data_IF_209118666362
#
_entry.id   IF_209118666362
#
_cell.length_a   1.000
_cell.length_b   1.000
_cell.length_c   1.000
_cell.angle_alpha   90.00
_cell.angle_beta   90.00
_cell.angle_gamma   90.00
#
_symmetry.space_group_name_H-M   'P 1'
#
loop_
_entity.id
_entity.type
_entity.pdbx_description
1 polymer ?
#
# COMPACT_ATOMS: atom_id res chain seq x y z
N UNK A 1 1.78 -13.08 5.21
CA UNK A 1 0.65 -13.59 5.16
C UNK A 1 -0.22 -12.55 4.03
N UNK A 2 0.32 -11.27 3.62
CA UNK A 2 -0.51 -10.27 3.00
C UNK A 2 -0.18 -11.24 1.51
N UNK A 3 1.05 -11.73 0.99
CA UNK A 3 0.90 -12.17 -0.63
C UNK A 3 1.11 -13.70 -0.73
N UNK A 4 0.98 -14.59 0.55
CA UNK A 4 0.96 -15.59 0.93
C UNK A 4 2.60 -16.37 0.14
N UNK A 5 3.40 -15.22 -0.32
CA UNK A 5 4.54 -15.80 -0.73
C UNK A 5 5.69 -16.71 -0.03
N UNK A 6 6.53 -17.72 -0.61
CA UNK A 6 7.19 -18.45 0.90
C UNK A 6 8.63 -17.41 0.42
N UNK A 7 8.55 -17.30 1.52
CA UNK A 7 9.99 -16.17 1.82
C UNK A 7 10.66 -16.72 3.48
N UNK A 8 11.70 -16.60 3.24
CA UNK A 8 12.04 -17.18 4.98
C UNK A 8 11.91 -15.54 5.68
N UNK A 9 11.27 -16.48 7.32
CA UNK A 9 10.79 -15.41 8.23
C UNK A 9 11.53 -16.03 9.10
N UNK A 10 12.35 -14.85 9.61
CA UNK A 10 13.64 -14.58 10.78
C UNK A 10 13.30 -13.81 11.92
N UNK A 11 13.42 -13.56 13.19
CA UNK A 11 13.57 -12.23 14.00
C UNK A 11 14.72 -11.33 14.05
N UNK A 12 15.25 -11.53 13.54
CA UNK A 12 16.72 -10.91 12.84
C UNK A 12 17.10 -9.94 11.71
N UNK A 13 17.64 -8.44 11.76
CA UNK A 13 17.97 -7.93 10.78
C UNK A 13 18.48 -8.71 9.34
N UNK A 14 18.32 -8.34 7.94
CA UNK A 14 18.79 -8.81 6.93
C UNK A 14 18.70 -10.41 6.34
N UNK A 15 17.17 -11.03 7.13
CA UNK A 15 16.69 -11.80 6.88
C UNK A 15 16.52 -11.98 5.09
N UNK A 16 16.08 -10.93 4.60
CA UNK A 16 15.89 -10.25 3.53
C UNK A 16 17.16 -10.27 2.33
N UNK A 17 17.85 -10.53 1.10
CA UNK A 17 18.61 -10.27 0.83
C UNK A 17 18.57 -9.60 -0.35
N UNK A 18 17.62 -9.82 -1.67
CA UNK A 18 17.19 -9.28 -2.67
C UNK A 18 15.66 -8.86 -2.11
N UNK A 19 15.25 -7.82 -2.86
CA UNK A 19 13.82 -7.48 -2.70
C UNK A 19 13.02 -8.97 -3.29
N UNK A 20 11.85 -8.94 -2.57
CA UNK A 20 10.71 -9.76 -3.11
C UNK A 20 9.91 -9.08 -3.50
N UNK A 21 9.12 -9.43 -4.20
CA UNK A 21 8.07 -8.90 -5.19
C UNK A 21 6.71 -9.55 -4.69
N UNK A 22 5.85 -9.47 -3.95
CA UNK A 22 4.91 -10.15 -3.82
C UNK A 22 3.73 -9.47 -4.42
N UNK A 23 2.44 -10.40 -4.77
CA UNK A 23 0.95 -9.89 -5.35
C UNK A 23 0.14 -9.93 -4.11
N UNK A 24 -0.35 -8.49 -3.66
CA UNK A 24 -1.21 -8.46 -2.22
C UNK A 24 -2.69 -8.56 -2.92
N UNK A 25 -3.50 -8.54 -2.29
CA UNK A 25 -5.03 -7.99 -2.94
C UNK A 25 -5.69 -7.01 -2.29
N UNK A 26 -6.19 -6.35 -2.26
CA UNK A 26 -6.84 -5.42 -1.80
C UNK A 26 -8.51 -5.42 -2.29
N UNK A 27 -9.22 -4.92 -1.53
CA UNK A 27 -11.04 -4.93 -1.87
C UNK A 27 -11.53 -3.55 -2.63
N UNK A 28 -11.60 -3.21 -3.91
CA UNK A 28 -12.19 -1.83 -4.34
C UNK A 28 -13.42 -1.07 -3.19
N UNK A 29 -13.04 0.11 -3.33
CA UNK A 29 -13.78 0.56 -1.94
C UNK A 29 -15.53 0.83 -2.93
N UNK A 30 -15.59 0.73 -3.84
CA UNK A 30 -16.97 0.70 -4.27
C UNK A 30 -17.41 -0.35 -4.94
N UNK A 31 -18.90 -0.99 -4.88
CA UNK A 31 -19.26 -2.17 -5.46
C UNK A 31 -18.50 -2.42 -6.68
N UNK A 32 -18.21 -3.49 -7.01
CA UNK A 32 -17.87 -3.83 -8.37
C UNK A 32 -18.60 -3.67 -9.43
N UNK A 33 -18.49 -2.66 -10.72
CA UNK A 33 -19.27 -2.84 -11.47
C UNK A 33 -20.33 -3.41 -12.45
N UNK A 34 -19.92 -5.28 -12.24
CA UNK A 34 -20.68 -5.80 -12.45
C UNK A 34 -22.61 -6.13 -11.97
N UNK A 35 -22.03 -5.15 -10.64
CA UNK A 35 -23.81 -5.12 -10.03
C UNK A 35 -24.64 -4.50 -10.77
N UNK A 36 -24.11 -3.26 -11.30
CA UNK A 36 -24.86 -2.41 -12.21
C UNK A 36 -24.86 -3.55 -13.69
N UNK A 37 -24.67 -3.89 -14.27
CA UNK A 37 -24.23 -4.73 -15.74
C UNK A 37 -25.66 -5.96 -14.84
N UNK A 38 -25.46 -6.54 -13.65
CA UNK A 38 -26.52 -7.77 -13.24
C UNK A 38 -28.07 -6.75 -13.03
N UNK A 39 -27.95 -5.92 -12.81
CA UNK A 39 -29.32 -4.97 -12.53
C UNK A 39 -30.04 -4.92 -13.91
N UNK A 40 -29.02 -4.36 -14.93
CA UNK A 40 -29.37 -3.85 -15.97
C UNK A 40 -30.06 -5.73 -17.24
N UNK A 41 -28.92 -6.61 -16.79
CA UNK A 41 -29.61 -7.69 -17.26
C UNK A 41 -30.73 -8.56 -16.78
N UNK A 42 -30.71 -8.17 -15.43
CA UNK A 42 -32.36 -9.08 -14.84
C UNK A 42 -33.20 -8.02 -15.39
N UNK A 43 -33.14 -6.38 -15.84
CA UNK A 43 -34.46 -5.66 -15.82
C UNK A 43 -34.66 -6.04 -17.80
N UNK A 44 -33.48 -6.23 -18.17
CA UNK A 44 -33.96 -6.82 -19.53
C UNK A 44 -34.72 -8.09 -19.76
N UNK A 45 -34.75 -9.13 -18.87
CA UNK A 45 -35.25 -10.26 -18.45
C UNK A 45 -33.90 -11.47 -19.54
N UNK A 46 -33.07 -10.87 -18.82
CA UNK A 46 -31.76 -11.79 -20.00
C UNK A 46 -31.04 -12.50 -18.98
N UNK A 47 -31.04 -12.30 -17.58
CA UNK A 47 -30.47 -12.67 -16.42
C UNK A 47 -31.67 -13.10 -15.46
N UNK A 48 -31.47 -14.20 -14.98
CA UNK A 48 -32.65 -14.36 -13.41
C UNK A 48 -31.86 -14.13 -12.25
N UNK A 49 -32.92 -13.89 -11.22
CA UNK A 49 -32.21 -13.21 -9.92
C UNK A 49 -31.54 -14.03 -9.33
N UNK A 50 -30.84 -13.60 -8.12
CA UNK A 50 -29.76 -14.11 -7.83
C UNK A 50 -30.63 -15.19 -7.02
N UNK A 51 -29.85 -17.16 -7.34
CA UNK A 51 -30.34 -17.89 -6.69
C UNK A 51 -29.85 -17.98 -4.69
N UNK A 52 -30.54 -18.56 -4.57
CA UNK A 52 -29.70 -18.66 -2.54
C UNK A 52 -28.32 -19.11 -2.23
N UNK A 53 -27.96 -20.17 -3.42
CA UNK A 53 -27.06 -20.99 -3.43
C UNK A 53 -25.95 -20.69 -4.27
N UNK A 54 -26.45 -19.48 -4.94
CA UNK A 54 -24.99 -18.61 -5.59
C UNK A 54 -23.56 -18.55 -4.87
N UNK A 55 -22.73 -19.14 -5.15
CA UNK A 55 -21.20 -18.92 -3.88
C UNK A 55 -20.96 -17.96 -4.66
N UNK A 56 -20.74 -17.75 -5.52
CA UNK A 56 -21.04 -15.82 -6.20
C UNK A 56 -21.49 -14.80 -5.53
N UNK A 57 -22.46 -15.28 -5.49
CA UNK A 57 -23.10 -13.79 -4.59
C UNK A 57 -23.60 -13.00 -5.42
N UNK A 58 -24.40 -12.86 -6.71
CA UNK A 58 -24.67 -12.44 -8.00
C UNK A 58 -23.54 -12.16 -8.98
N UNK A 59 -22.11 -11.57 -8.20
CA UNK A 59 -21.19 -11.07 -9.02
C UNK A 59 -20.74 -12.27 -10.48
N UNK A 60 -20.97 -11.56 -11.98
CA UNK A 60 -20.75 -11.71 -12.67
C UNK A 60 -19.23 -11.64 -13.66
N UNK A 61 -18.43 -10.92 -13.03
CA UNK A 61 -17.44 -10.81 -13.26
C UNK A 61 -16.53 -11.97 -13.12
N UNK A 62 -15.43 -11.96 -14.33
CA UNK A 62 -14.21 -12.91 -14.44
C UNK A 62 -12.92 -13.09 -14.18
N UNK A 63 -12.65 -12.27 -13.16
CA UNK A 63 -11.37 -12.03 -12.46
C UNK A 63 -10.26 -13.20 -13.36
N UNK A 64 -9.24 -12.29 -14.02
CA UNK A 64 -7.82 -13.23 -14.26
C UNK A 64 -7.19 -12.92 -13.25
N UNK A 65 -6.84 -12.26 -12.01
CA UNK A 65 -6.55 -12.05 -10.92
C UNK A 65 -7.46 -11.45 -9.85
N UNK A 66 -7.00 -12.19 -8.38
CA UNK A 66 -8.21 -12.00 -7.58
C UNK A 66 -9.45 -12.73 -7.71
N UNK A 67 -10.42 -11.83 -7.07
CA UNK A 67 -11.85 -12.25 -7.03
C UNK A 67 -12.93 -11.38 -6.86
N UNK A 68 -14.31 -11.85 -7.03
CA UNK A 68 -15.42 -11.36 -7.13
C UNK A 68 -16.47 -11.60 -6.41
N UNK A 69 -16.73 -11.87 -4.90
CA UNK A 69 -18.05 -12.23 -4.58
C UNK A 69 -18.56 -11.46 -3.68
N UNK A 70 -20.14 -11.23 -3.81
CA UNK A 70 -21.10 -10.25 -3.89
C UNK A 70 -20.58 -8.57 -4.22
N UNK A 71 -20.57 -8.92 -5.29
CA UNK A 71 -19.48 -7.52 -5.90
C UNK A 71 -18.57 -6.94 -5.33
N UNK A 72 -17.64 -7.25 -4.08
CA UNK A 72 -16.68 -7.47 -3.72
C UNK A 72 -15.62 -7.26 -4.78
N UNK A 73 -14.81 -6.48 -5.47
CA UNK A 73 -13.72 -7.04 -6.21
C UNK A 73 -12.54 -7.00 -5.43
N UNK A 74 -11.82 -7.62 -5.25
CA UNK A 74 -10.37 -8.04 -4.96
C UNK A 74 -9.60 -7.71 -6.16
N UNK A 75 -8.32 -6.58 -6.23
CA UNK A 75 -7.89 -6.21 -7.10
C UNK A 75 -5.82 -6.38 -6.23
N UNK A 76 -5.73 -6.76 -7.44
CA UNK A 76 -4.02 -6.97 -7.27
C UNK A 76 -3.12 -5.57 -6.85
N UNK A 77 -1.97 -5.59 -5.94
CA UNK A 77 -1.21 -4.86 -5.75
C UNK A 77 0.09 -5.13 -5.66
N UNK A 78 1.28 -4.52 -5.72
CA UNK A 78 2.79 -5.08 -5.47
C UNK A 78 3.17 -4.53 -4.01
N UNK A 79 3.35 -5.82 -3.33
CA UNK A 79 4.48 -5.48 -2.18
C UNK A 79 5.84 -5.93 -2.48
N UNK A 80 6.81 -4.66 -1.97
CA UNK A 80 8.08 -4.82 -2.27
C UNK A 80 9.17 -5.50 -0.62
N UNK A 81 8.86 -6.04 -0.29
CA UNK A 81 9.77 -7.06 1.13
C UNK A 81 11.49 -6.31 0.42
N UNK A 82 11.56 -5.30 0.99
CA UNK A 82 12.51 -4.54 1.57
C UNK A 82 13.67 -4.82 2.68
N UNK A 83 14.48 -4.92 2.88
CA UNK A 83 15.68 -5.69 3.72
C UNK A 83 15.48 -4.56 4.61
N UNK A 84 15.97 -5.11 5.86
CA UNK A 84 15.39 -4.33 6.81
C UNK A 84 17.22 -3.09 7.35
N UNK A 85 16.43 -2.30 7.59
CA UNK A 85 17.63 -1.45 7.95
C UNK A 85 18.15 -1.61 9.49
N UNK A 86 19.34 -1.95 9.92
CA UNK A 86 20.26 -1.73 11.08
C UNK A 86 20.07 -0.01 11.63
N UNK A 87 20.42 0.17 12.78
CA UNK A 87 21.36 1.07 13.63
C UNK A 87 22.35 1.48 12.75
N UNK A 88 22.90 2.01 12.44
CA UNK A 88 23.83 2.95 11.42
C UNK A 88 23.82 2.62 10.12
N UNK A 89 22.36 2.34 9.62
CA UNK A 89 22.25 2.40 8.27
C UNK A 89 22.63 3.70 7.46
N UNK A 90 22.51 4.47 7.48
CA UNK A 90 22.50 6.17 7.48
C UNK A 90 24.15 6.17 7.79
N UNK A 91 25.20 5.64 8.18
CA UNK A 91 26.93 6.04 8.23
C UNK A 91 27.16 5.40 7.21
N UNK A 92 26.85 4.22 6.35
CA UNK A 92 27.30 3.09 5.83
C UNK A 92 27.37 1.72 6.55
N UNK A 93 26.82 1.87 7.14
CA UNK A 93 26.42 0.27 8.13
C UNK A 93 26.09 -0.39 7.58
N UNK A 94 25.88 -1.69 6.64
CA UNK A 94 24.95 -2.84 5.97
C UNK A 94 24.83 -2.35 4.78
N UNK A 95 23.92 -3.01 4.08
CA UNK A 95 23.41 -2.37 2.91
C UNK A 95 22.82 -1.10 2.03
N UNK A 96 23.03 0.18 2.90
CA UNK A 96 22.23 1.15 2.84
C UNK A 96 22.13 1.28 0.86
N UNK A 97 22.88 1.40 0.49
CA UNK A 97 22.95 1.69 -1.21
C UNK A 97 21.87 0.90 -1.74
N UNK A 98 21.83 -0.48 -1.64
CA UNK A 98 20.82 -1.67 -1.95
C UNK A 98 19.28 -0.97 -1.78
N UNK A 99 18.73 -0.60 -0.02
CA UNK A 99 17.70 -0.30 0.05
C UNK A 99 17.25 0.94 -0.36
N UNK A 100 18.16 1.93 -0.83
CA UNK A 100 17.90 2.79 -1.38
C UNK A 100 17.27 2.81 -2.91
N UNK A 101 17.66 1.97 -3.56
CA UNK A 101 17.47 1.66 -4.94
C UNK A 101 16.15 1.05 -4.99
N UNK A 102 15.86 0.42 -3.83
CA UNK A 102 14.49 -0.14 -3.60
C UNK A 102 13.64 1.01 -3.34
N UNK A 103 13.88 1.58 -2.38
CA UNK A 103 13.22 2.96 -1.61
C UNK A 103 12.31 3.95 -3.05
N UNK A 104 13.42 3.94 -4.02
CA UNK A 104 12.96 5.01 -5.52
C UNK A 104 11.91 4.21 -6.25
N UNK A 105 11.68 2.93 -6.14
CA UNK A 105 10.04 2.73 -7.11
C UNK A 105 9.24 2.55 -6.15
N UNK A 106 8.89 2.74 -4.93
CA UNK A 106 7.83 2.80 -3.77
C UNK A 106 7.41 3.98 -3.58
N UNK A 107 5.86 3.75 -3.45
CA UNK A 107 4.95 4.93 -3.38
C UNK A 107 4.45 5.32 -1.66
N UNK A 108 4.75 4.49 -1.00
CA UNK A 108 4.63 4.58 0.36
C UNK A 108 5.67 3.14 1.06
N UNK A 109 6.25 3.46 2.24
CA UNK A 109 6.36 2.63 3.09
C UNK A 109 5.10 1.93 4.65
N UNK A 110 5.20 0.79 4.39
CA UNK A 110 4.19 0.35 5.99
C UNK A 110 5.61 -0.56 6.76
N UNK A 111 5.68 -0.02 7.62
CA UNK A 111 6.91 -0.24 8.64
C UNK A 111 6.20 -1.26 9.70
N UNK A 112 6.53 -2.75 9.92
CA UNK A 112 6.06 -3.62 10.32
C UNK A 112 6.73 -3.27 12.10
N UNK A 113 5.82 -3.14 13.07
CA UNK A 113 6.62 -2.94 14.05
C UNK A 113 5.93 -4.44 15.35
N UNK A 114 6.72 -4.57 16.52
CA UNK A 114 5.88 -5.66 17.49
C UNK A 114 5.06 -4.98 18.50
N UNK A 115 4.14 -4.83 17.83
CA UNK A 115 3.12 -4.61 19.26
C UNK A 115 3.23 -5.43 20.80
N UNK A 116 3.21 -6.16 20.60
CA UNK A 116 3.78 -7.40 21.64
C UNK A 116 4.77 -6.91 22.60
N UNK A 117 5.91 -6.14 21.90
CA UNK A 117 6.99 -6.14 22.32
C UNK A 117 7.67 -7.24 22.78
N UNK A 118 7.86 -8.00 21.84
CA UNK A 118 8.65 -10.00 22.30
C UNK A 118 10.04 -9.43 22.05
N UNK A 119 10.37 -8.22 20.84
CA UNK A 119 11.57 -8.46 20.31
C UNK A 119 11.93 -6.87 20.62
N UNK A 120 14.04 -6.62 20.57
CA UNK A 120 14.51 -5.40 20.88
C UNK A 120 14.64 -5.33 19.14
N UNK A 121 15.13 -3.81 19.16
CA UNK A 121 15.74 -2.95 17.42
C UNK A 121 16.19 -3.95 16.83
N UNK A 122 16.93 -4.49 17.31
CA UNK A 122 17.92 -5.82 17.04
C UNK A 122 17.76 -6.95 16.32
N UNK A 123 16.36 -7.52 16.70
CA UNK A 123 15.97 -8.94 16.84
C UNK A 123 15.50 -9.67 18.11
N UNK A 124 16.36 -9.34 18.86
CA UNK A 124 16.73 -10.09 20.07
C UNK A 124 15.39 -10.68 20.86
N UNK A 125 15.23 -11.85 21.03
CA UNK A 125 14.22 -12.22 22.16
C UNK A 125 13.78 -11.55 23.14
N UNK A 126 13.02 -10.85 23.46
CA UNK A 126 12.28 -10.25 25.02
C UNK A 126 11.29 -11.33 25.62
N UNK A 127 10.74 -12.11 25.11
CA UNK A 127 9.38 -12.64 25.66
C UNK A 127 8.19 -12.20 25.55
N UNK A 128 6.95 -12.89 25.57
CA UNK A 128 5.97 -12.33 25.61
C UNK A 128 5.48 -12.51 26.84
N UNK A 129 4.07 -11.15 27.09
CA UNK A 129 3.61 -10.88 28.40
C UNK A 129 4.23 -9.63 29.01
N UNK A 130 4.81 -8.88 28.64
CA UNK A 130 5.40 -7.56 28.99
C UNK A 130 4.55 -6.37 29.36
N UNK A 131 4.88 -5.87 30.17
CA UNK A 131 3.92 -4.53 30.32
C UNK A 131 3.49 -3.64 29.31
N UNK A 132 2.52 -3.31 29.26
CA UNK A 132 2.12 -1.82 28.61
C UNK A 132 3.17 -1.05 28.20
N UNK A 133 3.53 -0.32 29.67
CA UNK A 133 4.43 -0.05 29.24
C UNK A 133 6.01 0.11 28.96
N UNK A 134 6.26 -1.15 28.57
CA UNK A 134 7.51 -1.40 27.97
C UNK A 134 7.39 -2.04 26.56
N UNK A 135 6.10 -2.36 26.17
CA UNK A 135 5.49 -3.07 24.99
C UNK A 135 5.89 -1.67 24.04
N UNK A 136 4.87 -0.50 25.25
CA UNK A 136 4.94 0.61 24.38
C UNK A 136 5.97 1.21 23.97
N UNK A 137 6.75 1.33 24.98
CA UNK A 137 8.19 1.90 24.91
C UNK A 137 8.82 1.46 23.30
N UNK A 138 9.19 -0.13 22.89
CA UNK A 138 9.58 -0.72 22.33
C UNK A 138 8.95 -0.62 21.06
N UNK A 139 7.50 0.04 20.95
CA UNK A 139 6.73 0.53 19.44
C UNK A 139 7.39 1.89 19.29
N UNK A 140 7.37 2.70 20.43
CA UNK A 140 7.72 4.01 20.08
C UNK A 140 9.07 3.83 19.24
N UNK A 141 10.39 3.20 20.24
CA UNK A 141 11.50 2.82 19.53
C UNK A 141 12.02 2.62 18.27
N UNK A 142 10.89 1.53 18.07
CA UNK A 142 10.60 1.03 16.43
C UNK A 142 10.47 1.93 15.28
N UNK A 143 9.25 2.76 15.78
CA UNK A 143 8.89 3.86 15.21
C UNK A 143 9.44 4.98 14.82
N UNK A 144 10.30 5.31 15.69
CA UNK A 144 11.74 6.73 16.05
C UNK A 144 12.74 6.05 15.18
N UNK A 145 12.94 4.94 15.04
CA UNK A 145 14.27 4.24 14.56
C UNK A 145 14.12 4.82 13.17
N UNK A 146 12.97 3.83 12.20
CA UNK A 146 13.22 4.09 10.80
C UNK A 146 13.21 5.49 10.25
N UNK A 147 12.23 6.42 10.92
CA UNK A 147 12.08 7.60 10.66
C UNK A 147 13.67 8.51 10.73
N UNK A 148 14.46 7.86 11.96
CA UNK A 148 15.96 8.72 12.29
C UNK A 148 16.68 8.21 11.24
N UNK A 149 16.81 7.03 10.80
CA UNK A 149 17.71 6.57 9.83
C UNK A 149 17.46 7.22 8.65
N UNK A 150 15.96 7.18 8.01
CA UNK A 150 16.06 8.12 6.48
C UNK A 150 16.20 9.71 6.78
N UNK A 151 15.83 10.06 7.75
CA UNK A 151 16.26 11.16 7.57
C UNK A 151 17.62 11.86 7.89
N UNK A 152 18.53 11.11 8.31
CA UNK A 152 20.30 11.24 8.82
C UNK A 152 20.54 10.95 6.86
N UNK A 153 20.26 10.11 6.71
CA UNK A 153 20.17 9.68 5.23
C UNK A 153 20.41 10.98 4.05
N UNK A 154 19.02 11.33 4.13
CA UNK A 154 18.45 12.29 3.60
C UNK A 154 19.54 13.50 3.59
N UNK A 155 19.85 13.93 5.12
CA UNK A 155 20.39 14.72 5.44
C UNK A 155 21.79 14.73 4.76
N UNK A 156 22.53 13.62 4.86
CA UNK A 156 23.80 13.39 4.44
C UNK A 156 23.69 13.46 3.11
N UNK A 157 22.85 12.85 2.28
CA UNK A 157 22.76 13.61 0.40
C UNK A 157 22.44 15.05 0.21
N UNK A 158 22.25 15.93 1.16
CA UNK A 158 21.56 17.03 0.73
C UNK A 158 23.38 17.75 1.49
N UNK A 159 23.99 17.12 2.64
CA UNK A 159 25.02 17.81 2.86
C UNK A 159 26.23 18.40 2.14
N UNK A 160 26.60 17.08 1.18
CA UNK A 160 27.57 16.47 0.40
C UNK A 160 27.44 17.78 -0.94
N UNK A 161 28.29 18.64 -0.85
CA UNK A 161 28.52 20.19 -1.86
C UNK A 161 27.44 21.23 -1.16
N UNK A 162 27.03 20.75 -0.47
CA UNK A 162 25.55 22.06 0.00
C UNK A 162 25.96 23.19 -0.34
N UNK A 163 26.81 23.80 0.67
CA UNK A 163 27.38 25.54 0.35
C UNK A 163 27.38 25.77 -1.22
N UNK A 164 28.57 24.82 -1.81
CA UNK A 164 28.55 25.33 -3.19
C UNK A 164 27.40 24.96 -4.58
N UNK A 165 26.56 24.33 -4.14
CA UNK A 165 25.22 23.79 -4.95
C UNK A 165 24.43 25.07 -4.54
N UNK A 166 23.98 25.06 -3.41
CA UNK A 166 22.75 26.53 -3.17
C UNK A 166 23.08 28.06 -3.52
N UNK A 167 25.09 28.07 -3.35
CA UNK A 167 25.26 29.34 -4.11
C UNK A 167 25.65 30.00 -5.56
N UNK A 168 25.45 28.00 -6.16
CA UNK A 168 25.18 28.14 -7.66
C UNK A 168 23.89 29.02 -8.40
N UNK A 169 23.22 28.27 -7.08
CA UNK A 169 21.37 28.94 -7.66
C UNK A 169 20.64 29.73 -6.98
N UNK A 170 21.79 30.68 -6.18
CA UNK A 170 21.40 31.72 -4.90
C UNK A 170 20.30 33.37 -5.79
N UNK A 171 20.79 33.23 -7.19
CA UNK A 171 20.42 34.46 -7.78
C UNK A 171 18.98 33.96 -8.24
N UNK A 172 18.11 32.54 -8.43
CA UNK A 172 16.76 32.03 -8.29
C UNK A 172 15.79 32.19 -7.54
N UNK A 173 16.59 32.63 -6.06
CA UNK A 173 15.94 32.38 -4.83
C UNK A 173 15.35 31.29 -4.45
N UNK A 174 14.56 30.96 -3.90
CA UNK A 174 13.87 29.72 -3.55
C UNK A 174 13.47 28.73 -4.51
N UNK A 175 13.14 29.03 -5.81
CA UNK A 175 13.08 28.53 -6.89
C UNK A 175 14.51 27.65 -7.66
N UNK A 176 15.70 28.37 -7.55
CA UNK A 176 16.87 27.47 -7.53
C UNK A 176 17.08 26.96 -6.45
N UNK A 177 16.45 26.86 -4.92
CA UNK A 177 17.28 26.13 -3.78
C UNK A 177 16.21 24.98 -4.46
N UNK A 178 15.32 24.47 -4.60
CA UNK A 178 14.18 23.72 -4.81
C UNK A 178 14.38 22.97 -5.45
N UNK A 179 14.99 23.57 -7.02
CA UNK A 179 15.69 22.82 -8.00
C UNK A 179 16.90 21.84 -8.11
N UNK A 180 17.77 22.95 -6.74
CA UNK A 180 18.88 21.99 -6.66
C UNK A 180 17.93 21.00 -5.76
N UNK A 181 18.06 21.11 -4.70
CA UNK A 181 17.45 19.13 -3.75
C UNK A 181 16.72 18.79 -4.55
N UNK A 182 16.32 19.13 -5.48
CA UNK A 182 15.06 18.39 -6.30
C UNK A 182 16.34 17.46 -7.20
N UNK A 183 17.43 17.83 -8.18
CA UNK A 183 18.26 17.99 -8.74
C UNK A 183 19.08 16.36 -8.36
N UNK A 184 18.96 16.13 -6.57
CA UNK A 184 19.87 15.32 -5.53
C UNK A 184 19.32 14.98 -5.19
N UNK A 185 17.78 14.86 -5.30
CA UNK A 185 16.67 13.25 -5.03
C UNK A 185 16.00 13.03 -6.10
N UNK A 186 16.47 13.04 -7.04
CA UNK A 186 15.62 12.61 -8.12
C UNK A 186 15.91 11.03 -8.59
N UNK A 187 17.23 10.92 -8.00
CA UNK A 187 17.16 9.11 -7.53
C UNK A 187 16.78 8.29 -6.85
N UNK A 188 16.18 9.10 -5.82
CA UNK A 188 14.88 9.11 -4.71
C UNK A 188 13.91 8.63 -5.55
N UNK A 189 13.26 9.02 -6.34
CA UNK A 189 11.89 9.45 -7.13
C UNK A 189 11.69 10.49 -6.49
N UNK A 190 11.92 11.68 -5.91
CA UNK A 190 11.73 12.86 -5.62
C UNK A 190 10.82 13.65 -7.40
N UNK A 191 10.17 14.31 -7.16
CA UNK A 191 9.57 15.26 -8.16
C UNK A 191 9.69 17.08 -7.51
N UNK A 192 9.48 17.41 -8.60
CA UNK A 192 9.79 19.17 -8.17
C UNK A 192 8.18 19.19 -7.35
N UNK A 193 7.42 18.99 -7.67
CA UNK A 193 5.97 19.27 -6.71
C UNK A 193 6.11 18.73 -4.95
N UNK A 194 6.47 17.20 -4.85
CA UNK A 194 7.16 17.10 -3.40
C UNK A 194 8.13 17.56 -2.86
N UNK A 195 9.09 17.94 -4.08
CA UNK A 195 10.16 18.98 -3.08
C UNK A 195 9.80 20.39 -3.00
N UNK A 196 8.91 20.41 -3.53
CA UNK A 196 8.43 22.31 -3.00
C UNK A 196 7.42 22.16 -2.24
N UNK A 197 6.40 21.31 -1.97
CA UNK A 197 5.50 21.15 -1.08
C UNK A 197 6.19 21.13 1.01
N UNK A 198 7.09 19.93 0.65
CA UNK A 198 8.50 19.74 1.68
C UNK A 198 9.23 21.27 1.74
N UNK A 199 9.73 21.95 1.41
CA UNK A 199 10.48 23.23 1.28
C UNK A 199 9.35 24.22 1.67
N UNK A 200 8.12 23.99 1.38
CA UNK A 200 7.04 25.30 2.08
C UNK A 200 6.58 24.94 3.21
N UNK A 201 6.81 23.62 3.80
CA UNK A 201 6.48 22.99 5.17
C UNK A 201 7.30 23.53 5.88
N UNK A 202 8.52 23.40 5.74
CA UNK A 202 9.74 23.65 6.20
C UNK A 202 10.13 25.44 6.72
N UNK A 203 9.94 26.01 5.80
CA UNK A 203 9.66 27.18 5.69
C UNK A 203 8.61 27.72 6.92
N UNK A 204 7.40 27.11 6.60
CA UNK A 204 6.60 27.40 7.49
C UNK A 204 6.39 27.60 9.16
N UNK A 205 7.43 25.91 9.51
CA UNK A 205 8.12 26.15 10.97
C UNK A 205 9.30 26.39 11.29
N UNK A 206 9.82 27.26 10.43
CA UNK A 206 11.31 28.17 10.63
C UNK A 206 10.90 29.14 10.59
N UNK A 207 11.19 30.65 11.53
CA UNK A 207 10.61 31.94 11.28
C UNK A 207 11.79 32.53 11.13
N UNK A 208 13.14 32.55 11.33
CA UNK A 208 14.36 32.90 11.20
C UNK A 208 15.61 32.00 10.79
N UNK A 209 15.19 32.06 9.06
CA UNK A 209 15.94 31.11 8.25
C UNK A 209 16.97 32.11 7.76
N UNK A 210 18.32 32.09 8.25
CA UNK A 210 19.32 32.60 7.60
C UNK A 210 19.42 32.36 5.85
N UNK A 211 20.72 32.96 5.74
CA UNK A 211 20.58 32.44 3.73
C UNK A 211 21.30 30.60 3.71
N UNK A 212 20.68 30.50 2.91
CA UNK A 212 20.80 28.77 2.68
C UNK A 212 22.08 28.41 2.90
N UNK A 213 23.16 28.85 2.70
CA UNK A 213 24.31 28.88 2.30
C UNK A 213 24.82 29.01 3.63
N UNK A 214 24.53 29.36 4.78
CA UNK A 214 24.85 29.85 6.21
C UNK A 214 24.21 28.72 7.04
N UNK A 215 23.14 27.88 6.06
CA UNK A 215 22.47 26.68 6.93
C UNK A 215 23.69 25.75 7.39
N UNK A 216 23.34 25.61 9.04
CA UNK A 216 24.26 23.98 9.55
C UNK A 216 23.40 22.71 9.34
N UNK A 217 24.83 22.27 9.97
CA UNK A 217 24.01 20.76 10.16
C UNK A 217 22.41 19.77 10.77
N UNK A 218 22.42 21.13 11.30
CA UNK A 218 20.75 20.89 11.38
C UNK A 218 20.03 21.64 11.36
N UNK A 219 19.67 23.07 10.54
CA UNK A 219 19.05 23.18 9.83
C UNK A 219 18.61 22.34 8.57
N UNK A 220 19.68 21.89 8.28
CA UNK A 220 19.97 20.78 6.79
C UNK A 220 19.33 19.21 7.20
N UNK A 221 19.43 18.77 8.69
CA UNK A 221 18.71 17.60 9.40
C UNK A 221 16.98 17.96 9.04
N UNK A 222 16.45 18.79 10.08
CA UNK A 222 15.18 19.72 9.71
C UNK A 222 14.56 19.47 8.59
N UNK A 223 15.16 20.38 7.22
CA UNK A 223 14.69 20.17 6.22
C UNK A 223 14.73 18.63 5.41
N UNK A 224 15.94 17.91 6.07
CA UNK A 224 15.59 16.73 5.36
C UNK A 224 13.97 15.58 6.07
N UNK A 225 13.87 15.96 7.14
CA UNK A 225 12.73 15.65 7.92
C UNK A 225 11.37 15.67 7.17
N UNK A 226 11.09 17.14 6.64
CA UNK A 226 10.06 17.40 5.67
C UNK A 226 10.15 17.24 4.24
N UNK A 227 11.52 16.41 3.55
CA UNK A 227 11.55 16.11 2.41
C UNK A 227 11.22 14.44 2.65
N UNK A 228 11.83 13.87 3.55
CA UNK A 228 11.34 12.47 3.91
C UNK A 228 9.61 12.19 4.36
N UNK A 229 9.51 13.09 4.75
CA UNK A 229 7.90 12.81 4.88
C UNK A 229 6.93 12.95 4.03
N UNK A 230 7.41 13.75 2.45
CA UNK A 230 7.27 14.39 1.27
C UNK A 230 7.52 13.09 0.48
N UNK A 231 8.32 12.84 0.54
CA UNK A 231 8.72 11.62 -0.28
C UNK A 231 8.75 10.02 -0.17
N UNK A 232 8.65 9.74 1.54
CA UNK A 232 8.60 8.36 2.09
C UNK A 232 7.44 8.40 3.04
N UNK A 233 6.21 8.67 2.90
CA UNK A 233 5.13 8.37 3.96
C UNK A 233 5.09 7.05 4.94
N UNK A 234 5.24 6.84 5.87
CA UNK A 234 5.46 5.69 6.97
C UNK A 234 4.30 5.58 7.27
N UNK A 235 4.33 4.17 7.09
CA UNK A 235 2.65 3.67 7.77
C UNK A 235 2.63 2.59 8.50
N UNK A 236 2.44 2.55 9.88
CA UNK A 236 2.67 1.37 10.89
C UNK A 236 1.83 0.18 10.87
N UNK A 237 2.24 -0.79 10.72
CA UNK A 237 1.53 -1.84 10.57
C UNK A 237 2.25 -2.80 12.30
N UNK A 238 1.13 -2.75 12.87
CA UNK A 238 1.60 -2.77 14.61
C UNK A 238 0.93 -4.47 14.46
N UNK A 239 1.91 -5.24 14.26
CA UNK A 239 2.03 -6.67 14.60
C UNK A 239 2.19 -7.48 15.73
N UNK A 240 1.37 -8.70 15.70
CA UNK A 240 1.58 -9.85 16.89
C UNK A 240 0.26 -8.85 17.77
N UNK A 241 -0.36 -8.42 17.36
CA UNK A 241 -1.40 -7.32 18.19
C UNK A 241 -2.33 -8.24 19.13
N UNK A 242 -2.62 -9.58 18.59
CA UNK A 242 -3.43 -10.63 19.56
C UNK A 242 -2.86 -11.36 20.51
N UNK A 243 -1.38 -11.10 20.44
CA UNK A 243 -0.58 -11.38 22.18
C UNK A 243 0.04 -9.49 23.07
N UNK A 244 -0.61 -8.66 22.24
CA UNK A 244 -0.26 -7.61 22.96
C UNK A 244 -0.69 -7.05 22.95
N UNK A 245 -0.18 -6.26 25.23
CA UNK A 245 -0.92 -5.76 26.16
C UNK A 245 -2.25 -4.85 25.24
N UNK A 246 -3.23 -5.03 26.23
CA UNK A 246 -4.29 -3.96 26.21
C UNK A 246 -4.08 -2.68 26.55
N UNK A 247 -4.37 -2.18 25.34
CA UNK A 247 -4.02 -0.24 25.53
C UNK A 247 -2.18 0.09 24.95
N UNK A 248 -1.63 -0.64 24.57
CA UNK A 248 -0.14 -0.18 24.19
C UNK A 248 0.33 0.47 22.90
N UNK A 249 -0.75 0.87 22.24
CA UNK A 249 -1.38 1.87 21.20
C UNK A 249 -1.40 3.05 21.36
N UNK A 250 -1.95 3.16 23.01
CA UNK A 250 -2.92 4.60 23.07
C UNK A 250 -1.54 5.42 23.63
N UNK A 251 -2.04 6.84 22.99
CA UNK A 251 -0.77 7.79 23.00
C UNK A 251 -0.02 7.44 22.35
N UNK A 252 0.63 6.09 21.35
CA UNK A 252 1.34 6.30 20.07
C UNK A 252 1.04 7.26 18.97
N UNK A 253 2.48 7.93 18.53
CA UNK A 253 1.92 8.61 17.71
C UNK A 253 2.94 7.91 16.69
N UNK A 254 2.41 8.51 15.08
CA UNK A 254 3.37 8.04 14.41
C UNK A 254 3.28 9.23 12.90
N UNK A 255 4.00 9.77 12.24
CA UNK A 255 3.56 10.56 11.11
C UNK A 255 2.73 9.62 9.95
N UNK A 256 2.43 8.49 9.88
CA UNK A 256 1.37 8.23 9.59
C UNK A 256 0.18 6.94 10.17
N UNK A 257 -0.78 6.68 9.24
CA UNK A 257 -1.59 6.07 10.18
C UNK A 257 -0.62 4.78 10.82
N UNK A 258 -1.50 4.28 12.39
CA UNK A 258 -1.10 3.03 12.75
C UNK A 258 -2.53 2.16 12.65
N UNK A 259 -1.94 1.10 12.31
CA UNK A 259 -2.94 -0.13 12.17
C UNK A 259 -2.73 -1.49 12.77
N UNK A 260 -3.22 -1.85 14.48
CA UNK A 260 -3.27 -3.18 14.23
C UNK A 260 -3.15 -4.42 13.62
N UNK A 261 -2.26 -5.02 13.87
CA UNK A 261 -2.24 -6.43 12.76
C UNK A 261 -1.83 -7.31 13.42
N UNK A 262 -2.56 -9.11 12.99
CA UNK A 262 -2.40 -10.01 13.28
C UNK A 262 -1.96 -10.92 12.21
N UNK A 263 -0.53 -10.79 12.12
CA UNK A 263 -0.10 -11.66 10.25
C UNK A 263 -0.56 -12.78 10.41
N UNK A 264 0.24 -14.19 11.44
CA UNK A 264 0.11 -15.37 12.11
C UNK A 264 -1.60 -15.59 11.89
N UNK A 265 -2.30 -14.84 12.24
CA UNK A 265 -3.65 -15.25 12.25
C UNK A 265 -4.27 -15.09 10.59
N UNK A 266 -3.64 -13.97 10.19
CA UNK A 266 -4.45 -13.78 8.71
C UNK A 266 -3.35 -14.87 8.14
N UNK A 267 -2.64 -15.87 7.81
CA UNK A 267 -1.87 -16.71 7.26
C UNK A 267 -2.30 -18.06 7.98
N UNK A 268 -2.66 -17.93 9.05
CA UNK A 268 -3.67 -19.11 9.37
C UNK A 268 -4.98 -19.47 8.75
N UNK A 269 -5.79 -18.01 9.00
CA UNK A 269 -6.84 -18.01 7.73
C UNK A 269 -7.05 -18.20 6.21
N UNK A 270 -5.80 -17.80 5.96
CA UNK A 270 -5.89 -18.07 4.55
C UNK A 270 -5.29 -19.54 3.65
N UNK A 271 -4.36 -20.21 5.16
CA UNK A 271 -4.15 -21.48 4.74
C UNK A 271 -5.43 -22.59 5.05
N UNK A 272 -5.93 -22.07 5.96
CA UNK A 272 -7.39 -22.97 6.19
C UNK A 272 -8.47 -22.33 4.94
N UNK A 273 -8.63 -21.26 4.51
CA UNK A 273 -9.09 -21.33 3.23
C UNK A 273 -8.47 -21.81 2.12
N UNK A 274 -7.20 -21.96 1.71
CA UNK A 274 -6.40 -22.91 0.77
C UNK A 274 -6.72 -24.18 0.39
N UNK A 275 -7.10 -24.74 1.71
CA UNK A 275 -7.47 -26.23 2.41
C UNK A 275 -9.15 -26.32 2.47
N UNK A 276 -9.85 -25.21 1.80
CA UNK A 276 -11.39 -25.18 2.06
C UNK A 276 -11.89 -25.76 3.07
N UNK A 277 -11.45 -25.95 4.33
CA UNK A 277 -11.68 -26.10 5.41
C UNK A 277 -12.71 -25.22 5.83
N UNK A 278 -12.57 -23.22 5.55
CA UNK A 278 -13.62 -22.43 5.79
C UNK A 278 -13.64 -21.95 4.52
N UNK A 279 -14.70 -21.18 4.20
CA UNK A 279 -14.85 -19.42 3.30
C UNK A 279 -14.30 -18.06 4.19
N UNK A 280 -12.80 -17.97 3.41
CA UNK A 280 -12.77 -16.91 4.46
C UNK A 280 -12.12 -15.33 3.24
N UNK A 281 -12.65 -14.53 3.20
CA UNK A 281 -12.00 -13.28 2.51
C UNK A 281 -11.28 -12.27 2.71
N UNK A 282 -10.42 -12.29 2.84
CA UNK A 282 -8.90 -11.14 3.83
C UNK A 282 -10.20 -9.53 3.61
N UNK A 283 -9.67 -9.31 5.31
CA UNK A 283 -10.48 -8.02 5.16
C UNK A 283 -12.05 -8.14 6.18
N UNK A 284 -12.71 -9.40 6.29
CA UNK A 284 -13.10 -9.93 6.79
C UNK A 284 -12.93 -9.87 8.42
N UNK A 285 -14.37 -9.50 9.15
CA UNK A 285 -14.70 -9.51 10.53
C UNK A 285 -14.40 -11.34 10.79
N UNK A 286 -14.56 -11.81 9.85
CA UNK A 286 -15.29 -12.87 10.42
C UNK A 286 -15.06 -14.67 9.13
N UNK A 287 -15.40 -15.71 9.45
CA UNK A 287 -15.38 -16.67 8.09
C UNK A 287 -16.54 -17.86 8.44
N UNK A 288 -17.17 -18.46 7.58
CA UNK A 288 -17.84 -19.81 7.64
C UNK A 288 -17.27 -20.93 7.34
N UNK A 289 -17.28 -21.83 7.94
CA UNK A 289 -16.73 -22.94 8.03
C UNK A 289 -18.06 -23.85 6.66
N UNK A 290 -16.77 -24.42 6.02
CA UNK A 290 -16.95 -24.92 4.69
C UNK A 290 -17.98 -26.77 5.16
N UNK A 291 -17.20 -27.60 5.93
CA UNK A 291 -17.79 -28.39 6.52
C UNK A 291 -16.85 -28.54 7.94
N UNK A 292 -17.61 -28.26 8.88
CA UNK A 292 -17.21 -28.81 10.24
C UNK A 292 -17.03 -30.09 10.57
N UNK A 293 -17.69 -31.02 10.13
CA UNK A 293 -17.54 -32.36 10.41
C UNK A 293 -16.57 -33.22 10.06
N UNK A 294 -15.52 -32.38 8.87
CA UNK A 294 -14.41 -32.67 8.52
C UNK A 294 -12.93 -32.15 9.46
N UNK A 295 -13.19 -31.78 10.07
CA UNK A 295 -12.09 -31.18 10.87
C UNK A 295 -12.03 -31.57 12.68
N UNK A 296 -11.05 -32.07 12.81
CA UNK A 296 -10.51 -32.54 14.23
C UNK A 296 -10.62 -31.33 15.03
N UNK A 297 -10.73 -32.00 16.66
CA UNK A 297 -11.02 -31.24 17.83
C UNK A 297 -9.80 -29.74 18.28
N UNK A 298 -8.68 -30.33 17.58
CA UNK A 298 -7.53 -29.30 17.41
C UNK A 298 -7.68 -28.10 16.47
N UNK A 299 -7.94 -28.48 15.09
CA UNK A 299 -8.56 -27.62 14.42
C UNK A 299 -9.87 -26.71 14.21
N UNK A 300 -10.75 -27.40 15.24
CA UNK A 300 -11.53 -26.30 15.33
C UNK A 300 -11.60 -25.30 16.96
N UNK A 301 -10.71 -25.92 17.66
CA UNK A 301 -10.13 -24.98 18.45
C UNK A 301 -9.17 -23.56 18.18
N UNK A 302 -8.57 -23.86 17.29
CA UNK A 302 -7.50 -23.06 16.50
C UNK A 302 -8.31 -21.78 15.66
N UNK A 303 -9.37 -22.21 15.09
CA UNK A 303 -10.64 -21.60 14.24
C UNK A 303 -11.39 -21.23 14.77
N UNK A 304 -11.92 -21.55 16.22
CA UNK A 304 -12.74 -20.50 17.19
C UNK A 304 -11.96 -19.83 17.68
N UNK A 305 -10.55 -19.70 18.03
CA UNK A 305 -10.00 -18.65 18.51
C UNK A 305 -9.64 -17.56 17.76
N UNK A 306 -9.05 -17.86 16.51
CA UNK A 306 -9.36 -16.86 15.22
C UNK A 306 -10.50 -16.29 14.89
N UNK A 307 -11.27 -16.48 15.10
CA UNK A 307 -13.06 -16.20 14.99
C UNK A 307 -13.08 -15.59 16.23
N UNK A 308 -12.58 -15.53 17.10
CA UNK A 308 -13.03 -14.61 18.19
C UNK A 308 -11.94 -13.55 18.15
N UNK A 309 -10.40 -13.77 17.65
CA UNK A 309 -9.66 -12.48 17.31
C UNK A 309 -10.27 -11.84 16.39
N UNK A 310 -10.56 -12.13 15.31
CA UNK A 310 -11.51 -11.33 14.01
C UNK A 310 -13.00 -10.65 14.22
N UNK A 311 -13.48 -11.07 15.26
CA UNK A 311 -14.71 -10.75 15.88
C UNK A 311 -14.24 -9.25 16.95
N UNK A 312 -13.03 -9.41 17.76
CA UNK A 312 -12.47 -8.26 18.73
C UNK A 312 -11.83 -7.12 18.26
N UNK A 313 -11.59 -8.00 16.57
CA UNK A 313 -10.63 -6.73 15.81
C UNK A 313 -11.13 -5.76 15.01
N UNK A 314 -12.52 -6.23 14.78
CA UNK A 314 -12.88 -6.37 13.32
C UNK A 314 -12.11 -6.86 11.95
N UNK A 315 -11.55 -7.83 12.42
CA UNK A 315 -10.63 -8.27 11.19
C UNK A 315 -9.31 -8.61 11.39
N UNK A 316 -7.96 -8.39 10.96
CA UNK A 316 -6.69 -9.03 11.27
C UNK A 316 -5.97 -7.99 10.79
N UNK A 317 -6.23 -6.62 10.37
CA UNK A 317 -5.40 -5.63 9.82
C UNK A 317 -5.03 -5.87 8.84
N UNK A 318 -4.21 -6.64 8.70
CA UNK A 318 -3.69 -6.73 7.28
C UNK A 318 -4.29 -6.10 6.16
N UNK A 319 -5.24 -6.60 5.55
CA UNK A 319 -6.10 -6.27 4.56
C UNK A 319 -6.46 -4.43 4.76
N UNK A 320 -6.37 -3.97 6.08
CA UNK A 320 -6.78 -2.70 6.35
C UNK A 320 -6.03 -2.05 6.12
N UNK A 321 -4.44 -2.39 6.81
CA UNK A 321 -3.49 -1.47 6.12
C UNK A 321 -2.77 -1.12 5.07
N UNK A 322 -3.35 -2.00 3.94
CA UNK A 322 -3.02 -2.17 2.36
C UNK A 322 -4.06 -1.06 1.71
N UNK A 323 -5.56 -1.58 2.12
CA UNK A 323 -6.72 -0.61 1.77
C UNK A 323 -6.27 0.67 2.50
N UNK A 324 -6.12 1.09 3.54
CA UNK A 324 -6.40 2.62 4.10
C UNK A 324 -4.82 3.32 3.51
N UNK A 325 -3.58 2.47 3.09
CA UNK A 325 -2.66 3.35 2.63
C UNK A 325 -2.76 3.59 1.20
N UNK A 326 -3.05 2.63 0.67
CA UNK A 326 -3.84 2.72 -1.08
C UNK A 326 -4.76 3.89 -1.55
N UNK A 327 -6.08 3.71 -0.68
CA UNK A 327 -6.72 4.42 -0.73
C UNK A 327 -6.94 5.79 -0.84
N UNK A 328 -6.90 5.60 0.93
CA UNK A 328 -6.81 7.05 1.87
C UNK A 328 -5.92 7.59 2.04
N UNK A 329 -4.40 7.57 1.70
CA UNK A 329 -3.39 8.29 1.89
C UNK A 329 -2.59 7.97 0.57
N UNK A 330 -2.44 7.14 -0.55
CA UNK A 330 -2.17 7.13 -1.86
C UNK A 330 -3.16 7.74 -2.54
N UNK A 331 -4.44 8.01 -1.95
CA UNK A 331 -5.25 8.45 -3.35
C UNK A 331 -5.62 7.95 -4.31
N UNK A 332 -5.45 6.50 -4.37
CA UNK A 332 -5.65 5.60 -5.69
C UNK A 332 -7.35 5.24 -5.65
N UNK A 333 -7.57 4.79 -6.89
CA UNK A 333 -8.92 4.26 -7.35
C UNK A 333 -8.76 3.52 -8.28
N UNK A 334 -9.83 2.82 -8.34
CA UNK A 334 -9.62 1.35 -9.11
C UNK A 334 -10.80 1.53 -10.26
N UNK A 335 -9.78 0.83 -11.46
CA UNK A 335 -10.65 1.01 -12.54
C UNK A 335 -10.40 -0.28 -13.65
N UNK A 336 -11.57 -0.38 -14.50
CA UNK A 336 -11.76 -1.17 -15.64
C UNK A 336 -11.74 -1.72 -16.83
N UNK A 337 -10.57 -1.43 -17.58
CA UNK A 337 -10.57 -1.65 -18.94
C UNK A 337 -11.00 -2.49 -19.41
N UNK A 338 -11.64 -2.42 -20.91
CA UNK A 338 -12.41 -3.83 -21.56
C UNK A 338 -12.47 -3.51 -22.96
N UNK A 339 -12.63 -4.54 -23.51
CA UNK A 339 -12.59 -4.49 -25.29
C UNK A 339 -14.02 -4.10 -25.77
N UNK A 340 -15.00 -4.35 -24.74
CA UNK A 340 -16.27 -4.55 -25.29
C UNK A 340 -16.82 -3.85 -24.14
N UNK A 341 -17.28 -2.18 -25.27
CA UNK A 341 -18.08 -1.07 -23.89
C UNK A 341 -19.15 -1.49 -23.80
N UNK A 342 -20.42 -2.59 -24.53
CA UNK A 342 -21.25 -3.16 -24.40
C UNK A 342 -21.53 -4.09 -23.12
N UNK A 343 -20.93 -5.23 -23.66
CA UNK A 343 -20.90 -6.17 -22.60
C UNK A 343 -20.21 -5.82 -21.20
N UNK A 344 -19.14 -4.99 -21.50
CA UNK A 344 -18.00 -4.92 -20.45
C UNK A 344 -17.20 -6.07 -20.72
N UNK A 345 -16.69 -6.84 -21.42
CA UNK A 345 -15.97 -8.08 -21.62
C UNK A 345 -14.47 -8.06 -22.14
N UNK A 346 -13.66 -8.81 -22.24
CA UNK A 346 -12.42 -8.78 -23.20
C UNK A 346 -12.87 -9.47 -24.16
N UNK A 347 -11.61 -9.98 -25.73
CA UNK A 347 -11.99 -10.18 -26.84
C UNK A 347 -12.63 -12.13 -26.66
N UNK A 348 -12.12 -12.55 -25.42
CA UNK A 348 -12.85 -13.79 -25.25
C UNK A 348 -14.32 -13.75 -24.49
N UNK A 349 -14.87 -12.67 -24.18
CA UNK A 349 -15.87 -12.62 -23.58
C UNK A 349 -16.19 -12.80 -22.06
N UNK A 350 -14.45 -12.70 -21.36
CA UNK A 350 -14.93 -12.61 -19.82
C UNK A 350 -15.45 -11.21 -19.55
N UNK A 351 -16.30 -11.22 -18.26
CA UNK A 351 -16.24 -9.81 -18.20
C UNK A 351 -15.73 -9.60 -17.17
N UNK A 352 -15.20 -8.16 -17.34
CA UNK A 352 -14.41 -7.44 -16.11
C UNK A 352 -13.36 -8.11 -15.73
N UNK A 353 -12.80 -9.02 -16.66
CA UNK A 353 -11.63 -10.17 -16.52
C UNK A 353 -10.31 -8.74 -15.55
N UNK A 354 -10.25 -7.56 -15.81
CA UNK A 354 -9.10 -6.94 -15.39
C UNK A 354 -9.42 -5.84 -14.62
N UNK A 355 -8.50 -5.31 -13.61
CA UNK A 355 -8.76 -4.35 -12.95
C UNK A 355 -7.67 -3.49 -12.33
N UNK A 356 -7.70 -2.11 -12.27
CA UNK A 356 -5.56 -1.90 -11.86
C UNK A 356 -6.14 -0.65 -10.95
N UNK A 357 -5.52 -0.79 -9.99
CA UNK A 357 -5.28 0.12 -8.66
C UNK A 357 -4.17 0.97 -9.49
N UNK A 358 -5.09 2.87 -9.09
CA UNK A 358 -3.89 3.60 -9.85
C UNK A 358 -4.28 4.86 -9.55
N UNK A 359 -3.44 5.91 -9.26
CA UNK A 359 -3.79 7.23 -8.92
C UNK A 359 -4.78 7.95 -8.96
N UNK A 360 -5.58 7.86 -8.56
CA UNK A 360 -6.48 9.77 -8.60
C UNK A 360 -6.21 10.34 -9.77
N UNK A 361 -7.47 10.78 -10.45
CA UNK A 361 -6.65 12.00 -11.56
C UNK A 361 -6.19 11.12 -12.86
N UNK A 362 -5.72 10.03 -12.76
CA UNK A 362 -4.89 9.66 -13.69
C UNK A 362 -5.61 9.83 -15.21
N UNK A 363 -5.33 9.65 -16.24
CA UNK A 363 -5.31 10.04 -17.48
C UNK A 363 -5.92 8.76 -18.31
N UNK A 364 -6.81 9.12 -19.17
CA UNK A 364 -7.50 8.10 -19.77
C UNK A 364 -6.12 7.37 -21.08
N UNK A 365 -5.13 8.18 -21.18
CA UNK A 365 -3.96 7.61 -22.38
C UNK A 365 -3.20 7.01 -21.25
N UNK A 366 -2.85 7.29 -19.67
CA UNK A 366 -2.12 7.15 -19.28
C UNK A 366 -2.48 5.33 -18.71
N UNK A 367 -4.10 5.58 -18.25
CA UNK A 367 -4.34 4.00 -18.37
C UNK A 367 -4.19 3.26 -19.77
N UNK A 368 -4.19 3.70 -20.58
CA UNK A 368 -3.46 2.74 -21.68
C UNK A 368 -2.43 2.08 -22.03
N UNK A 369 -1.09 2.93 -21.24
CA UNK A 369 0.18 2.72 -21.12
C UNK A 369 0.42 1.64 -20.04
N UNK A 370 -0.81 1.94 -19.16
CA UNK A 370 -0.87 0.57 -17.67
C UNK A 370 -0.97 -0.96 -18.20
N UNK A 371 -1.95 -0.94 -19.44
CA UNK A 371 -2.73 -1.99 -19.76
C UNK A 371 -1.30 -2.40 -21.00
N UNK A 372 -1.19 -1.77 -22.48
CA UNK A 372 -0.38 -2.43 -23.14
C UNK A 372 0.47 -0.79 -23.35
N UNK A 373 1.87 -0.92 -23.82
CA UNK A 373 2.65 0.44 -24.25
C UNK A 373 2.09 0.87 -25.60
N UNK A 374 1.64 -0.32 -26.52
CA UNK A 374 0.99 0.06 -27.78
C UNK A 374 -0.22 0.35 -27.90
N UNK A 375 -0.91 0.31 -26.51
CA UNK A 375 -2.54 0.48 -26.46
C UNK A 375 -1.98 2.47 -26.34
N UNK A 376 -1.24 2.26 -25.41
CA UNK A 376 -0.78 4.06 -25.19
C UNK A 376 -0.33 4.55 -26.13
N UNK A 377 0.52 4.20 -26.97
CA UNK A 377 1.20 4.75 -28.12
C UNK A 377 -0.15 5.15 -28.76
N UNK A 378 -0.66 4.29 -29.65
CA UNK A 378 -1.65 4.09 -30.66
C UNK A 378 -3.16 4.77 -29.85
N UNK A 379 -2.82 5.12 -28.80
CA UNK A 379 -4.09 5.68 -27.97
C UNK A 379 -5.42 6.57 -29.30
N UNK A 380 -6.05 6.39 -29.60
CA UNK A 380 -7.32 7.51 -30.22
C UNK A 380 -8.36 8.40 -29.39
N UNK A 381 -9.31 7.45 -28.30
CA UNK A 381 -9.99 7.61 -27.60
C UNK A 381 -9.82 6.96 -26.74
N UNK A 382 -11.29 7.08 -25.15
CA UNK A 382 -11.90 5.85 -24.69
C UNK A 382 -13.34 6.09 -25.21
N UNK A 383 -13.96 5.24 -24.74
CA UNK A 383 -15.35 5.08 -24.70
C UNK A 383 -15.83 4.64 -22.76
N UNK A 384 -16.46 5.48 -21.94
CA UNK A 384 -16.76 5.20 -21.17
C UNK A 384 -18.19 3.59 -21.24
N UNK A 385 -17.86 3.16 -20.60
CA UNK A 385 -18.98 1.30 -20.62
C UNK A 385 -20.06 1.65 -19.63
N UNK A 386 -20.33 2.54 -18.82
CA UNK A 386 -21.84 3.10 -18.78
C UNK A 386 -22.60 4.66 -18.70
N UNK A 387 -21.80 5.15 -19.76
CA UNK A 387 -22.58 6.68 -20.37
C UNK A 387 -22.51 6.29 -21.79
N UNK A 388 -21.97 5.37 -22.23
CA UNK A 388 -21.27 5.25 -23.73
C UNK A 388 -20.48 6.56 -24.35
N UNK A 389 -20.15 7.63 -23.69
CA UNK A 389 -19.63 8.64 -23.84
C UNK A 389 -17.97 8.59 -24.50
N UNK A 390 -17.84 8.95 -25.33
CA UNK A 390 -16.49 8.99 -26.06
C UNK A 390 -15.48 10.19 -25.25
N UNK A 391 -14.42 9.62 -24.64
CA UNK A 391 -13.46 10.70 -23.64
C UNK A 391 -12.07 10.51 -24.49
N UNK A 392 -11.53 11.87 -24.23
CA UNK A 392 -10.37 11.71 -24.72
C UNK A 392 -8.95 11.54 -23.87
N UNK A 393 -8.48 11.82 -24.51
CA UNK A 393 -6.81 11.88 -23.75
C UNK A 393 -6.71 11.94 -22.34
N UNK A 394 -6.64 12.87 -22.17
CA UNK A 394 -6.87 14.00 -21.03
C UNK A 394 -8.22 13.88 -20.29
N UNK A 395 -8.95 12.98 -20.39
CA UNK A 395 -10.22 12.13 -19.94
C UNK A 395 -9.21 11.97 -18.36
N UNK A 396 -9.62 12.66 -17.03
CA UNK A 396 -9.59 12.03 -15.66
C UNK A 396 -10.21 10.66 -15.18
N UNK A 397 -9.49 9.74 -15.22
CA UNK A 397 -10.69 8.49 -14.64
C UNK A 397 -11.25 8.63 -13.26
N UNK A 398 -12.41 8.23 -12.86
CA UNK A 398 -12.84 8.08 -11.72
C UNK A 398 -13.00 6.97 -11.33
N UNK A 399 -12.97 6.81 -9.54
CA UNK A 399 -13.43 5.14 -9.02
C UNK A 399 -14.31 4.49 -9.70
N UNK A 400 -14.14 3.54 -9.78
CA UNK A 400 -15.19 2.22 -10.40
C UNK A 400 -15.39 2.58 -11.95
N UNK A 401 -14.64 3.59 -12.86
CA UNK A 401 -15.07 3.54 -14.51
C UNK A 401 -14.41 2.37 -14.99
N UNK A 402 -15.37 2.09 -15.97
CA UNK A 402 -15.28 0.53 -17.04
C UNK A 402 -14.97 1.41 -18.55
N UNK A 403 -13.83 1.42 -18.90
CA UNK A 403 -13.02 2.08 -20.09
C UNK A 403 -12.93 1.03 -21.03
N UNK A 404 -13.24 1.17 -22.29
CA UNK A 404 -12.89 0.82 -23.60
C UNK A 404 -11.82 1.66 -24.49
N UNK A 405 -10.40 1.48 -24.71
CA UNK A 405 -9.46 1.83 -25.24
C UNK A 405 -9.35 1.72 -26.72
N UNK A 406 -9.62 2.59 -27.23
CA UNK A 406 -9.46 2.29 -28.77
C UNK A 406 -8.18 2.76 -29.33
N UNK A 407 -7.24 1.98 -29.97
CA UNK A 407 -5.71 2.53 -30.21
C UNK A 407 -5.59 2.25 -31.40
N UNK A 408 -5.05 2.82 -32.75
CA UNK A 408 -4.25 2.57 -33.63
C UNK A 408 -3.70 1.01 -33.73
N UNK A 409 -3.67 0.10 -34.61
CA UNK A 409 -3.13 -1.11 -34.74
C UNK A 409 -1.64 -1.36 -35.37
#
# INVERSE_FOLDING_TARGET
>A
AATLAKVDIANYPFCTIEPNVGVAFVAARLPCPCKDLRAKLETEGRLDPVADDDAREGSLCEPRTGSCVGHRRLVPCFLVDIAGLVPGASEGRGRGNAFLADLANCNALIQVVDAAGSTDLEGNPQGLNQTVEIARSRVNEEIEFLGFELDAWIAGLLSDGWVRGVRRVQAEGDKGLVSFIHERLTGLGATLQSVTLAHEAFRSEQTELGSPWDWNGSVIASLAVHLRKALFPIHIAANKFDVAPAGVLDGVVANGIIVPCMADVELGLRRAAGAELIAYVPGSSGFAFTDASSLNDAQLKALDHMQERLHSNQGTGVATVLDTVLFDELDHIVVYPVQDEARWTDGDGKILPDAFVVPSAILAKALAYKVHSDLGDGFIRGVDGRSRRVVGSDYELQDGDVLKIHAKS
#
